data_IF_638950640343
#
_entry.id   IF_638950640343
#
_cell.length_a   1.000
_cell.length_b   1.000
_cell.length_c   1.000
_cell.angle_alpha   90.00
_cell.angle_beta   90.00
_cell.angle_gamma   90.00
#
_symmetry.space_group_name_H-M   'P 1'
#
loop_
_entity.id
_entity.type
_entity.pdbx_description
1 polymer ?
#
# COMPACT_ATOMS: atom_id res chain seq x y z
N UNK A 1 2.38 11.64 19.51
CA UNK A 1 0.76 10.89 18.92
C UNK A 1 1.17 10.31 17.44
N UNK A 2 0.60 8.83 17.95
CA UNK A 2 1.06 7.92 16.42
C UNK A 2 -0.57 8.50 15.68
N UNK A 3 0.17 8.01 14.57
CA UNK A 3 -1.60 8.10 12.92
C UNK A 3 -1.84 7.13 12.79
N UNK A 4 -3.02 6.78 12.41
CA UNK A 4 -3.40 6.00 10.94
C UNK A 4 -3.74 6.85 10.42
N UNK A 5 -3.59 6.34 9.01
CA UNK A 5 -4.10 7.03 7.60
C UNK A 5 -4.73 6.36 6.77
N UNK A 6 -5.84 6.71 6.67
CA UNK A 6 -6.56 5.85 5.46
C UNK A 6 -7.10 6.82 3.99
N UNK A 7 -6.54 6.68 2.94
CA UNK A 7 -6.67 7.34 1.70
C UNK A 7 -7.43 6.65 0.73
N UNK A 8 -8.75 6.96 0.77
CA UNK A 8 -9.86 5.85 -0.38
C UNK A 8 -9.85 6.99 -1.52
N UNK A 9 -9.68 6.70 -2.94
CA UNK A 9 -10.08 7.34 -3.90
C UNK A 9 -11.21 6.30 -4.84
N UNK A 10 -12.23 6.75 -5.12
CA UNK A 10 -12.81 5.62 -6.41
C UNK A 10 -13.49 5.82 -7.36
N UNK A 11 -12.98 7.38 -7.96
CA UNK A 11 -13.31 8.30 -8.88
C UNK A 11 -12.04 9.02 -9.17
N UNK A 12 -12.00 9.39 -10.78
CA UNK A 12 -10.89 10.21 -11.26
C UNK A 12 -10.71 11.69 -10.72
N UNK A 13 -11.94 12.25 -10.70
CA UNK A 13 -11.79 13.49 -10.56
C UNK A 13 -11.73 13.70 -9.01
N UNK A 14 -11.98 12.68 -7.68
CA UNK A 14 -11.18 12.76 -6.69
C UNK A 14 -10.21 13.08 -6.07
N UNK A 15 -8.77 13.09 -7.38
CA UNK A 15 -7.67 13.58 -7.47
C UNK A 15 -7.15 14.67 -6.73
N UNK A 16 -7.70 15.90 -6.41
CA UNK A 16 -7.48 16.97 -5.84
C UNK A 16 -7.41 16.44 -4.66
N UNK A 17 -8.11 16.14 -3.93
CA UNK A 17 -8.41 16.44 -2.51
C UNK A 17 -7.45 14.76 -2.34
N UNK A 18 -6.84 14.01 -2.65
CA UNK A 18 -5.90 13.07 -2.89
C UNK A 18 -4.42 13.93 -2.90
N UNK A 19 -4.82 14.47 -3.12
CA UNK A 19 -3.38 15.43 -3.57
C UNK A 19 -3.14 16.45 -2.12
N UNK A 20 -4.29 17.23 -1.57
CA UNK A 20 -4.01 18.06 -0.55
C UNK A 20 -4.01 17.37 0.37
N UNK A 21 -4.66 15.81 1.08
CA UNK A 21 -4.22 14.94 2.06
C UNK A 21 -2.65 14.12 1.61
N UNK A 22 -2.11 14.09 0.71
CA UNK A 22 -0.88 13.80 0.36
C UNK A 22 0.35 14.88 0.67
N UNK A 23 -0.30 16.28 0.40
CA UNK A 23 0.96 17.52 0.56
C UNK A 23 0.71 17.19 2.08
N UNK A 24 -0.36 17.07 2.60
CA UNK A 24 -0.50 16.81 4.11
C UNK A 24 0.53 16.21 5.18
N UNK A 25 0.10 14.61 4.00
CA UNK A 25 1.69 13.67 4.33
C UNK A 25 2.58 13.68 4.18
N UNK A 26 3.33 15.16 3.11
CA UNK A 26 4.57 15.28 3.29
C UNK A 26 4.87 16.03 4.78
N UNK A 27 4.16 16.77 4.51
CA UNK A 27 4.13 17.68 6.11
C UNK A 27 3.88 17.10 7.28
N UNK A 28 3.32 15.96 7.51
CA UNK A 28 3.45 14.81 8.64
C UNK A 28 4.20 14.45 9.10
N UNK A 29 5.01 14.18 10.25
CA UNK A 29 5.91 13.18 10.71
C UNK A 29 5.64 12.00 10.35
N UNK A 30 6.10 11.69 9.08
CA UNK A 30 5.78 10.30 8.68
C UNK A 30 6.02 9.25 9.65
N UNK A 31 7.19 9.07 10.39
CA UNK A 31 7.53 8.52 11.26
C UNK A 31 6.75 8.16 12.50
N UNK A 32 5.68 8.72 12.65
CA UNK A 32 4.54 8.92 13.27
C UNK A 32 3.47 8.30 12.92
N UNK A 33 3.27 7.37 11.46
CA UNK A 33 2.55 6.84 11.20
C UNK A 33 2.22 5.13 11.27
N UNK A 34 1.44 4.65 11.80
CA UNK A 34 1.93 3.00 12.14
C UNK A 34 0.86 2.37 11.16
N UNK A 35 0.09 3.20 10.31
CA UNK A 35 -0.92 2.11 9.98
C UNK A 35 -1.48 3.14 8.69
N UNK A 36 -0.93 2.21 7.64
CA UNK A 36 -1.94 3.22 6.42
C UNK A 36 -2.74 1.94 5.66
N UNK A 37 -3.89 2.53 5.20
CA UNK A 37 -4.74 1.77 4.30
C UNK A 37 -4.68 2.94 2.67
N UNK A 38 -4.42 2.00 1.48
CA UNK A 38 -5.07 2.72 0.33
C UNK A 38 -5.66 2.36 -0.58
N UNK A 39 -6.71 2.54 -1.13
CA UNK A 39 -7.64 2.28 -1.92
C UNK A 39 -7.72 3.34 -2.96
N UNK A 40 -7.04 2.93 -4.37
CA UNK A 40 -6.96 3.69 -5.36
C UNK A 40 -6.64 2.56 -6.83
N UNK A 41 -7.83 2.19 -7.01
CA UNK A 41 -7.91 1.35 -8.23
C UNK A 41 -7.22 2.11 -9.29
N UNK A 42 -7.66 3.40 -9.83
CA UNK A 42 -7.23 3.83 -11.30
C UNK A 42 -6.08 4.49 -11.80
N UNK A 43 -5.62 4.78 -10.04
CA UNK A 43 -4.60 6.13 -10.24
C UNK A 43 -3.48 5.31 -9.18
N UNK A 44 -3.17 3.83 -9.11
CA UNK A 44 -2.22 3.78 -8.10
C UNK A 44 -0.58 4.31 -8.23
N UNK A 45 -0.69 3.94 -9.84
CA UNK A 45 1.29 4.20 -10.64
C UNK A 45 1.26 5.62 -10.62
N UNK A 46 0.49 6.33 -10.68
CA UNK A 46 0.61 8.11 -10.53
C UNK A 46 0.77 8.13 -9.01
N UNK A 47 -0.42 7.65 -7.93
CA UNK A 47 -0.05 7.69 -6.45
C UNK A 47 1.83 7.72 -6.10
N UNK A 48 1.91 6.34 -6.20
CA UNK A 48 3.12 5.86 -5.97
C UNK A 48 4.38 6.40 -6.94
N UNK A 49 4.11 6.71 -7.83
CA UNK A 49 5.27 7.81 -8.53
C UNK A 49 5.18 9.21 -7.64
N UNK A 50 4.66 9.72 -7.54
CA UNK A 50 4.64 10.94 -6.81
C UNK A 50 5.04 10.67 -5.25
N UNK A 51 4.50 9.83 -4.88
CA UNK A 51 4.75 9.52 -3.65
C UNK A 51 5.62 8.12 -2.61
N UNK A 52 6.60 8.38 -2.55
CA UNK A 52 7.68 7.10 -2.13
C UNK A 52 7.10 6.54 -0.55
N UNK A 53 7.48 5.21 -0.49
CA UNK A 53 7.51 4.68 0.80
C UNK A 53 8.85 4.27 0.93
N UNK A 54 9.49 5.01 1.75
CA UNK A 54 10.90 4.74 2.05
C UNK A 54 10.95 4.84 3.83
N UNK A 55 12.04 4.76 3.77
CA UNK A 55 12.71 4.89 5.45
C UNK A 55 12.13 5.91 6.15
N UNK A 56 11.48 7.31 5.74
CA UNK A 56 11.09 7.80 6.31
C UNK A 56 9.66 7.27 7.26
N UNK A 57 9.04 5.57 6.77
CA UNK A 57 8.27 4.99 7.29
C UNK A 57 8.72 4.26 8.47
N UNK A 58 9.38 4.44 9.20
CA UNK A 58 10.06 3.55 9.64
C UNK A 58 9.00 2.54 11.02
N UNK A 59 8.03 3.57 11.10
CA UNK A 59 6.95 3.27 12.33
C UNK A 59 6.04 2.49 11.53
N UNK A 60 6.14 2.21 10.67
CA UNK A 60 5.13 1.55 9.99
C UNK A 60 4.40 0.36 10.34
N UNK A 61 3.65 -0.17 10.75
CA UNK A 61 3.52 -1.37 11.26
C UNK A 61 2.46 -2.34 10.40
N UNK A 62 1.70 -1.49 10.00
CA UNK A 62 0.35 -2.32 9.20
C UNK A 62 0.20 -1.36 8.23
N UNK A 63 0.03 -2.08 6.36
CA UNK A 63 -0.04 -1.91 5.42
C UNK A 63 -1.47 -2.53 4.76
N UNK A 64 -2.50 -1.63 4.02
CA UNK A 64 -3.63 -2.40 3.61
C UNK A 64 -3.49 -1.42 2.28
N UNK A 65 -3.60 -2.80 1.07
CA UNK A 65 -3.89 -1.98 -0.06
C UNK A 65 -5.01 -2.78 -0.79
N UNK A 66 -6.14 -1.95 -0.63
CA UNK A 66 -7.25 -2.64 -1.55
C UNK A 66 -7.66 -1.96 -2.88
N UNK A 67 -7.76 -3.04 -4.01
CA UNK A 67 -8.10 -2.30 -5.43
C UNK A 67 -6.82 -2.36 -6.21
N UNK A 68 -5.53 -3.07 -5.68
CA UNK A 68 -4.61 -2.90 -6.04
C UNK A 68 -4.05 -3.07 -7.48
N UNK A 69 -3.58 -2.53 -8.57
CA UNK A 69 -2.91 -3.58 -9.61
C UNK A 69 -1.56 -4.29 -9.53
N UNK A 70 -1.56 -5.73 -9.85
CA UNK A 70 -0.11 -6.52 -9.98
C UNK A 70 0.80 -6.28 -10.21
N UNK A 71 0.89 -5.30 -11.12
CA UNK A 71 2.12 -4.64 -11.88
C UNK A 71 2.80 -3.34 -10.93
N UNK A 72 1.58 -2.36 -10.28
CA UNK A 72 2.43 -1.78 -8.63
C UNK A 72 2.42 -2.51 -7.55
N UNK A 73 2.09 -3.49 -7.65
CA UNK A 73 1.88 -4.23 -6.10
C UNK A 73 3.79 -4.85 -6.02
N UNK A 74 4.32 -5.35 -7.21
CA UNK A 74 5.42 -5.48 -7.25
C UNK A 74 5.97 -4.34 -7.15
N UNK A 75 6.13 -3.37 -7.26
CA UNK A 75 6.89 -2.15 -7.36
C UNK A 75 7.01 -1.63 -5.73
N UNK A 76 5.82 -2.07 -5.32
CA UNK A 76 5.42 -1.22 -4.41
C UNK A 76 6.08 -2.24 -3.29
N UNK A 77 6.19 -3.77 -3.31
CA UNK A 77 6.79 -4.63 -2.26
C UNK A 77 8.12 -4.63 -2.17
N UNK A 78 8.93 -4.09 -3.22
CA UNK A 78 10.18 -4.01 -3.78
C UNK A 78 10.39 -3.15 -2.32
N UNK A 79 9.74 -1.80 -2.33
CA UNK A 79 10.18 -0.80 -1.41
C UNK A 79 9.79 -1.28 0.19
N UNK A 80 8.91 -1.87 0.20
CA UNK A 80 8.13 -2.08 1.90
C UNK A 80 9.55 -3.14 2.45
N UNK A 81 10.34 -3.96 2.05
CA UNK A 81 11.49 -4.30 2.25
C UNK A 81 12.67 -3.19 3.30
N UNK A 82 12.63 -2.00 3.17
CA UNK A 82 13.66 -1.18 3.77
C UNK A 82 12.35 -0.83 5.30
N UNK A 83 11.20 -1.17 5.59
CA UNK A 83 10.39 -0.90 6.17
C UNK A 83 10.78 -1.81 7.61
N UNK A 84 11.20 -1.46 8.70
CA UNK A 84 11.86 -2.47 10.02
C UNK A 84 10.60 -2.81 10.88
N UNK A 85 9.60 -2.04 10.77
CA UNK A 85 8.18 -2.68 11.77
C UNK A 85 7.40 -3.13 11.05
N UNK A 86 7.55 -3.01 9.52
CA UNK A 86 6.43 -3.85 8.95
C UNK A 86 5.77 -4.85 9.34
N UNK A 87 5.06 -5.01 10.04
CA UNK A 87 4.23 -6.76 10.45
C UNK A 87 3.17 -6.91 9.95
N UNK A 88 2.04 -6.14 9.22
CA UNK A 88 1.02 -6.51 9.16
C UNK A 88 0.99 -6.42 7.20
N UNK A 89 0.50 -6.87 6.92
CA UNK A 89 0.07 -6.43 5.14
C UNK A 89 -1.05 -6.96 5.16
N UNK A 90 -2.11 -6.43 4.32
CA UNK A 90 -3.13 -6.63 3.35
C UNK A 90 -3.33 -6.59 1.94
N UNK A 91 -3.60 -7.25 0.92
CA UNK A 91 -3.95 -7.04 -0.28
C UNK A 91 -5.26 -7.45 -0.63
N UNK A 92 -5.90 -6.41 -1.51
CA UNK A 92 -6.42 -6.65 -2.03
C UNK A 92 -6.14 -6.31 -4.21
N UNK A 93 -6.88 -7.27 -4.39
CA UNK A 93 -5.61 -7.44 -6.14
C UNK A 93 -7.06 -6.83 -7.01
N UNK A 94 -7.14 -6.25 -8.00
CA UNK A 94 -8.36 -6.37 -8.42
C UNK A 94 -8.72 -7.20 -9.58
N UNK A 95 -7.33 -8.06 -10.26
CA UNK A 95 -7.11 -8.93 -10.97
C UNK A 95 -6.90 -10.56 -10.78
N UNK A 96 -7.52 -12.01 -11.09
CA UNK A 96 -6.59 -12.71 -10.97
C UNK A 96 -5.47 -12.63 -11.72
N UNK A 97 -3.62 -12.61 -10.92
CA UNK A 97 -2.70 -12.99 -11.82
C UNK A 97 -2.55 -14.57 -12.21
N UNK A 98 -1.83 -14.73 -13.54
CA UNK A 98 -1.67 -16.23 -13.84
C UNK A 98 -0.49 -16.65 -13.29
N UNK A 99 0.85 -15.42 -12.53
CA UNK A 99 1.63 -15.65 -12.17
C UNK A 99 1.98 -15.27 -10.76
N UNK A 100 1.63 -15.60 -9.59
CA UNK A 100 1.71 -15.24 -8.18
C UNK A 100 3.36 -15.15 -7.89
N UNK A 101 4.14 -15.94 -8.28
CA UNK A 101 5.26 -16.48 -8.22
C UNK A 101 6.08 -15.28 -7.55
N UNK A 102 6.12 -14.21 -8.36
CA UNK A 102 6.99 -13.29 -8.05
C UNK A 102 6.61 -12.29 -7.23
N UNK A 103 5.58 -11.88 -6.42
CA UNK A 103 4.72 -11.83 -5.48
C UNK A 103 5.29 -12.22 -4.01
N UNK A 104 4.65 -13.27 -4.31
CA UNK A 104 5.30 -14.28 -3.22
C UNK A 104 7.00 -14.42 -2.80
N UNK A 105 7.68 -14.25 -3.51
CA UNK A 105 9.12 -14.25 -3.49
C UNK A 105 9.18 -12.59 -3.26
N UNK A 106 8.68 -11.08 -3.45
CA UNK A 106 8.97 -10.44 -2.47
C UNK A 106 8.09 -10.24 -1.24
N UNK A 107 7.04 -10.69 -0.94
CA UNK A 107 6.25 -10.98 0.42
C UNK A 107 7.74 -12.00 1.23
N UNK A 108 8.01 -13.11 0.78
CA UNK A 108 9.17 -13.39 1.04
C UNK A 108 10.34 -12.23 1.59
N UNK A 109 10.35 -11.69 1.30
CA UNK A 109 11.79 -11.08 1.65
C UNK A 109 11.31 -9.58 2.48
N UNK A 110 10.04 -10.08 3.03
CA UNK A 110 9.82 -8.95 4.14
C UNK A 110 10.20 -9.53 5.47
N UNK A 111 10.82 -9.72 5.69
CA UNK A 111 11.55 -10.59 7.36
C UNK A 111 10.78 -10.12 8.45
N UNK A 112 10.20 -9.25 8.51
CA UNK A 112 9.31 -8.62 9.68
C UNK A 112 7.95 -9.23 9.83
N UNK A 113 7.31 -9.48 8.32
CA UNK A 113 6.18 -9.47 8.43
C UNK A 113 5.75 -11.14 9.07
N UNK A 114 4.50 -10.74 9.93
CA UNK A 114 3.59 -11.82 10.55
C UNK A 114 2.31 -12.70 10.22
N UNK A 115 2.05 -11.42 9.59
CA UNK A 115 0.34 -11.17 9.46
C UNK A 115 0.24 -11.00 7.52
N UNK A 116 0.02 -11.93 6.68
CA UNK A 116 -0.57 -11.66 5.32
C UNK A 116 -2.08 -12.22 5.22
N UNK A 117 -2.62 -11.26 4.75
CA UNK A 117 -3.49 -11.51 4.28
C UNK A 117 -3.87 -11.07 2.69
N UNK A 118 -4.60 -11.81 1.92
CA UNK A 118 -5.24 -11.53 0.19
C UNK A 118 -6.28 -11.62 0.70
N UNK A 119 -7.12 -10.62 -0.09
CA UNK A 119 -8.76 -11.02 0.09
C UNK A 119 -8.85 -11.58 -1.46
N UNK A 120 -9.56 -12.10 -2.05
CA UNK A 120 -9.54 -12.49 -3.33
C UNK A 120 -11.31 -12.02 -3.58
N UNK A 121 -11.42 -11.26 -4.46
CA UNK A 121 -12.75 -10.91 -4.95
C UNK A 121 -12.94 -12.34 -5.84
N UNK A 122 -13.88 -13.04 -4.86
CA UNK A 122 -14.67 -13.94 -5.76
C UNK A 122 -15.81 -12.90 -6.16
N UNK A 123 -15.73 -13.22 -7.84
CA UNK A 123 -16.71 -13.00 -8.41
C UNK A 123 -17.89 -13.46 -8.21
N UNK A 124 -18.75 -12.93 -7.41
CA UNK A 124 -20.34 -13.60 -7.39
C UNK A 124 -20.90 -13.31 -8.47
N UNK A 125 -20.81 -14.70 -9.34
CA UNK A 125 -21.67 -14.94 -10.45
C UNK A 125 -23.01 -14.13 -10.49
#
# INVERSE_FOLDING_TARGET
KYFKINITCQYEESYTEIFKQLTLLNHLNKHQIYSFFICIPYQAEHFFSSYSIDSSFDHLESFVLDQIEPTILIQLLSKLTCLPRLFSLTIDMLDHLSKLTDIYQLIFALSKLKYLKFIKMIKKC
#
